data_IF_561562017687
#
_entry.id   IF_561562017687
#
_cell.length_a   1.000
_cell.length_b   1.000
_cell.length_c   1.000
_cell.angle_alpha   90.00
_cell.angle_beta   90.00
_cell.angle_gamma   90.00
#
_symmetry.space_group_name_H-M   'P 1'
#
loop_
_entity.id
_entity.type
_entity.pdbx_description
1 polymer ?
#
# COMPACT_ATOMS: atom_id res chain seq x y z
N UNK A 1 14.43 -4.79 -75.05
CA UNK A 1 14.24 -6.39 -75.28
C UNK A 1 15.09 -7.31 -74.87
N UNK A 2 14.67 -8.14 -73.84
CA UNK A 2 14.68 -9.40 -74.03
C UNK A 2 14.26 -10.05 -72.76
N UNK A 3 13.49 -10.74 -72.88
CA UNK A 3 12.49 -11.84 -71.90
C UNK A 3 13.57 -13.22 -72.18
N UNK A 4 13.49 -13.80 -70.70
CA UNK A 4 13.89 -14.97 -70.90
C UNK A 4 13.16 -15.49 -69.51
N UNK A 5 12.61 -16.84 -70.27
CA UNK A 5 11.22 -17.82 -69.51
C UNK A 5 11.55 -18.26 -67.97
N UNK A 6 10.73 -18.45 -67.63
CA UNK A 6 10.27 -19.36 -66.43
C UNK A 6 11.07 -20.87 -66.56
N UNK A 7 11.49 -21.45 -65.09
CA UNK A 7 11.43 -23.15 -64.79
C UNK A 7 10.80 -22.71 -63.66
N UNK A 8 10.40 -24.08 -63.72
CA UNK A 8 9.07 -24.91 -63.04
C UNK A 8 10.03 -25.33 -61.92
N UNK A 9 9.83 -25.54 -60.74
CA UNK A 9 10.73 -26.29 -59.84
C UNK A 9 9.58 -26.74 -59.08
N UNK A 10 9.33 -28.58 -59.41
CA UNK A 10 8.58 -29.18 -58.33
C UNK A 10 9.18 -28.95 -57.22
N UNK A 11 8.59 -29.09 -55.99
CA UNK A 11 9.21 -29.22 -54.81
C UNK A 11 8.28 -30.12 -53.68
N UNK A 12 8.41 -31.25 -53.76
CA UNK A 12 8.20 -32.63 -53.28
C UNK A 12 7.82 -32.12 -51.61
N UNK A 13 6.14 -32.46 -51.26
CA UNK A 13 6.11 -32.06 -49.90
C UNK A 13 6.42 -33.48 -48.73
N UNK A 14 7.20 -33.22 -48.14
CA UNK A 14 7.94 -34.02 -47.20
C UNK A 14 6.76 -33.82 -45.95
N UNK A 15 6.07 -34.61 -45.39
CA UNK A 15 5.44 -34.72 -44.44
C UNK A 15 5.91 -34.79 -42.98
N UNK A 16 6.52 -33.79 -42.26
CA UNK A 16 6.93 -33.84 -40.62
C UNK A 16 5.84 -34.07 -39.98
N UNK A 17 5.65 -35.02 -39.30
CA UNK A 17 4.57 -35.29 -38.48
C UNK A 17 5.50 -35.02 -37.15
N UNK A 18 5.19 -33.66 -36.82
CA UNK A 18 5.94 -33.43 -35.73
C UNK A 18 5.15 -33.75 -34.39
N UNK A 19 5.73 -34.43 -33.78
CA UNK A 19 5.31 -34.95 -32.46
C UNK A 19 5.46 -33.89 -31.35
N UNK A 20 4.33 -33.33 -31.08
CA UNK A 20 4.32 -32.46 -29.76
C UNK A 20 4.34 -33.13 -28.68
N UNK A 21 5.57 -32.52 -28.21
CA UNK A 21 5.07 -33.05 -26.43
C UNK A 21 3.78 -32.47 -25.38
N UNK A 22 3.18 -33.61 -25.63
CA UNK A 22 1.87 -33.14 -24.39
C UNK A 22 2.63 -32.19 -23.41
N UNK A 23 2.50 -30.76 -23.09
CA UNK A 23 2.86 -30.15 -21.84
C UNK A 23 1.29 -30.83 -20.98
N UNK A 24 1.82 -31.40 -19.95
CA UNK A 24 1.02 -31.48 -19.02
C UNK A 24 0.99 -30.58 -18.06
N UNK A 25 0.36 -29.38 -18.50
CA UNK A 25 -0.38 -28.46 -17.39
C UNK A 25 -1.25 -29.02 -16.01
N UNK A 26 -0.12 -29.55 -15.53
CA UNK A 26 -0.48 -29.17 -13.71
C UNK A 26 -0.96 -28.36 -13.00
N UNK A 27 -2.16 -28.22 -13.40
CA UNK A 27 -3.38 -27.30 -12.76
C UNK A 27 -2.49 -27.57 -11.40
N UNK A 28 -1.77 -27.08 -10.88
CA UNK A 28 -1.52 -26.67 -9.51
C UNK A 28 -2.51 -25.55 -8.61
N UNK A 29 -3.51 -26.74 -8.39
CA UNK A 29 -4.30 -25.81 -7.70
C UNK A 29 -3.92 -24.76 -7.06
N UNK A 30 -4.38 -23.42 -7.19
CA UNK A 30 -4.56 -22.10 -6.14
C UNK A 30 -5.22 -22.44 -5.13
N UNK A 31 -4.26 -23.45 -3.39
CA UNK A 31 -4.72 -23.39 -2.63
C UNK A 31 -5.73 -21.91 -2.31
N UNK A 32 -7.10 -21.45 -2.04
CA UNK A 32 -7.60 -20.53 -1.46
C UNK A 32 -6.95 -19.84 -0.32
N UNK A 33 -6.08 -18.52 -0.41
CA UNK A 33 -5.58 -18.35 0.70
C UNK A 33 -5.68 -18.48 1.86
N UNK A 34 -5.06 -18.78 2.79
CA UNK A 34 -5.57 -20.04 4.06
C UNK A 34 -6.44 -18.94 4.54
N UNK A 35 -7.06 -18.69 4.82
CA UNK A 35 -8.49 -18.27 5.70
C UNK A 35 -7.66 -17.91 7.02
N UNK A 36 -7.33 -19.61 7.65
CA UNK A 36 -6.59 -19.49 9.19
C UNK A 36 -5.95 -17.98 9.48
N UNK A 37 -5.00 -17.45 8.62
CA UNK A 37 -4.47 -16.49 8.80
C UNK A 37 -5.07 -14.98 9.37
N UNK A 38 -5.99 -14.82 8.64
CA UNK A 38 -6.85 -13.25 9.09
C UNK A 38 -7.64 -13.53 10.50
N UNK A 39 -8.34 -14.93 10.17
CA UNK A 39 -8.91 -14.96 11.70
C UNK A 39 -7.84 -15.20 13.19
N UNK A 40 -6.44 -15.21 12.91
CA UNK A 40 -5.83 -15.24 13.72
C UNK A 40 -4.99 -13.77 13.78
N UNK A 41 -5.06 -13.24 12.71
CA UNK A 41 -4.32 -11.57 13.15
C UNK A 41 -5.58 -10.84 13.58
N UNK A 42 -6.95 -11.35 13.40
CA UNK A 42 -7.81 -10.58 14.21
C UNK A 42 -7.68 -10.82 15.92
N UNK A 43 -7.71 -12.08 16.17
CA UNK A 43 -7.78 -12.68 17.29
C UNK A 43 -6.27 -11.93 18.13
N UNK A 44 -5.13 -12.06 17.64
CA UNK A 44 -4.03 -10.99 17.98
C UNK A 44 -4.44 -9.58 18.53
N UNK A 45 -5.21 -8.68 17.50
CA UNK A 45 -5.80 -7.64 17.61
C UNK A 45 -6.29 -7.95 18.74
N UNK A 46 -7.36 -8.35 19.24
CA UNK A 46 -8.41 -8.59 19.97
C UNK A 46 -7.68 -8.75 21.76
N UNK A 47 -6.62 -9.15 21.31
CA UNK A 47 -5.76 -9.51 22.68
C UNK A 47 -4.83 -8.33 23.40
N UNK A 48 -5.31 -7.44 22.05
CA UNK A 48 -3.95 -5.92 22.54
C UNK A 48 -4.81 -4.59 23.13
N UNK A 49 -6.28 -5.35 23.37
CA UNK A 49 -7.16 -4.25 23.06
C UNK A 49 -6.92 -2.91 24.45
N UNK A 50 -5.71 -2.90 24.98
CA UNK A 50 -5.70 -1.91 25.94
C UNK A 50 -4.29 -1.06 25.38
N UNK A 51 -4.15 -1.62 23.72
CA UNK A 51 -2.95 -0.29 23.35
C UNK A 51 -3.74 0.30 22.70
N UNK A 52 -3.99 1.94 23.31
CA UNK A 52 -4.36 2.90 22.70
C UNK A 52 -4.40 3.25 21.51
N UNK A 53 -5.00 3.66 20.50
CA UNK A 53 -4.68 4.76 19.63
C UNK A 53 -3.12 5.49 19.59
N UNK A 54 -2.71 5.88 18.44
CA UNK A 54 -1.60 6.44 18.87
C UNK A 54 -1.80 8.17 17.61
N UNK A 55 -1.46 9.33 18.39
CA UNK A 55 -2.10 10.73 17.49
C UNK A 55 -1.40 11.20 17.69
N UNK A 56 -0.36 11.61 16.78
CA UNK A 56 0.72 12.51 16.30
C UNK A 56 0.21 13.67 15.74
N UNK A 57 0.32 15.05 16.24
CA UNK A 57 -0.09 16.00 15.33
C UNK A 57 1.50 17.02 15.02
N UNK A 58 0.89 17.55 13.36
CA UNK A 58 1.66 17.85 12.76
C UNK A 58 0.91 19.66 12.94
N UNK A 59 2.97 20.27 12.17
CA UNK A 59 2.67 21.59 12.09
C UNK A 59 2.01 22.04 10.51
N UNK A 60 1.10 22.54 9.83
CA UNK A 60 0.47 22.77 8.52
C UNK A 60 1.20 22.24 7.73
N UNK A 61 2.53 22.82 7.78
CA UNK A 61 3.40 22.39 6.58
C UNK A 61 4.81 21.04 6.44
N UNK A 62 4.36 20.80 7.71
CA UNK A 62 5.50 19.84 8.47
C UNK A 62 5.09 18.12 7.59
N UNK A 63 5.93 18.02 7.38
CA UNK A 63 5.56 16.43 6.15
C UNK A 63 5.95 15.15 7.22
N UNK A 64 7.28 15.30 7.13
CA UNK A 64 8.13 14.28 8.15
C UNK A 64 8.24 14.32 9.26
N UNK A 65 8.09 12.89 9.75
CA UNK A 65 8.41 12.74 11.61
C UNK A 65 9.47 13.33 12.27
N UNK A 66 9.06 14.34 13.21
CA UNK A 66 10.30 15.16 13.90
C UNK A 66 10.35 14.00 15.15
N UNK A 67 12.11 13.48 15.09
CA UNK A 67 12.75 13.05 16.62
C UNK A 67 11.77 12.26 17.35
N UNK A 68 11.35 13.32 18.24
CA UNK A 68 10.41 12.95 19.16
C UNK A 68 9.00 12.15 18.79
N UNK A 69 8.37 12.69 17.47
CA UNK A 69 7.22 11.80 17.07
C UNK A 69 7.56 10.47 16.83
N UNK A 70 8.89 10.02 16.24
CA UNK A 70 9.25 9.01 15.75
C UNK A 70 9.54 7.97 17.27
N UNK A 71 10.47 8.93 18.22
CA UNK A 71 10.14 8.08 19.60
C UNK A 71 8.99 7.44 20.13
N UNK A 72 8.43 8.54 20.10
CA UNK A 72 6.66 8.40 20.67
C UNK A 72 6.31 6.88 19.52
N UNK A 73 5.78 7.25 18.59
CA UNK A 73 5.63 5.89 17.52
C UNK A 73 6.46 4.77 17.87
N UNK A 74 7.76 4.51 18.51
CA UNK A 74 8.23 3.69 18.76
C UNK A 74 8.19 3.35 19.67
N UNK A 75 8.45 3.64 20.83
CA UNK A 75 7.93 3.58 22.00
C UNK A 75 5.72 2.79 22.13
N UNK A 76 4.82 3.35 21.39
CA UNK A 76 3.93 3.05 21.07
C UNK A 76 4.29 1.37 20.28
N UNK A 77 4.42 1.23 19.38
CA UNK A 77 4.92 -0.20 18.78
C UNK A 77 5.82 -1.30 19.69
N UNK A 78 6.93 -0.70 20.74
CA UNK A 78 7.14 -1.57 21.35
C UNK A 78 6.14 -2.20 22.50
N UNK A 79 4.85 -1.77 22.62
CA UNK A 79 3.60 -1.93 23.08
C UNK A 79 3.04 -3.44 22.46
N UNK A 80 3.05 -3.56 21.29
CA UNK A 80 2.61 -4.81 20.52
C UNK A 80 3.43 -6.07 20.56
N UNK A 81 4.66 -6.03 21.15
CA UNK A 81 5.09 -7.19 21.76
C UNK A 81 5.42 -8.29 20.81
N UNK A 82 5.67 -7.56 19.35
CA UNK A 82 6.19 -8.33 18.26
C UNK A 82 5.19 -9.36 17.66
N UNK A 83 3.62 -9.48 18.10
CA UNK A 83 2.66 -9.54 17.83
C UNK A 83 2.17 -9.27 16.36
N UNK A 84 1.92 -10.26 15.25
CA UNK A 84 1.53 -10.39 14.16
C UNK A 84 0.10 -9.87 14.47
N UNK A 85 -0.34 -8.32 14.37
CA UNK A 85 -1.40 -7.48 14.35
C UNK A 85 -1.53 -6.18 12.79
N UNK A 86 -2.69 -6.06 12.26
CA UNK A 86 -2.84 -5.29 11.22
C UNK A 86 -2.27 -4.09 12.10
N UNK A 87 -1.88 -2.68 11.55
CA UNK A 87 -1.93 -1.30 12.11
C UNK A 87 -2.56 -0.53 10.73
N UNK A 88 -3.40 0.30 11.00
CA UNK A 88 -4.18 1.03 10.36
C UNK A 88 -3.18 2.68 10.41
N UNK A 89 -2.79 3.30 9.56
CA UNK A 89 -2.44 4.69 9.66
C UNK A 89 -3.63 5.69 8.79
N UNK A 90 -4.23 6.58 9.88
CA UNK A 90 -5.10 7.38 9.51
C UNK A 90 -4.47 8.61 9.24
N UNK A 91 -4.24 9.24 7.87
CA UNK A 91 -3.41 10.52 7.86
C UNK A 91 -4.61 11.70 7.66
N UNK A 92 -4.33 12.53 8.48
CA UNK A 92 -5.41 14.25 8.05
C UNK A 92 -4.60 15.26 8.15
N UNK A 93 -4.85 16.04 6.88
CA UNK A 93 -4.21 17.08 6.55
C UNK A 93 -5.15 18.28 6.23
N UNK A 94 -5.18 19.45 6.55
CA UNK A 94 -5.86 20.67 6.14
C UNK A 94 -5.10 21.30 5.06
N UNK A 95 -5.89 21.60 4.06
CA UNK A 95 -5.67 22.20 2.64
C UNK A 95 -4.49 23.41 2.74
N UNK A 96 -3.86 24.07 2.15
CA UNK A 96 -2.79 24.90 2.21
C UNK A 96 -3.90 26.30 2.58
N UNK A 97 -3.29 27.68 2.82
CA UNK A 97 -4.31 28.61 2.95
C UNK A 97 -4.72 28.90 1.74
N UNK A 98 -5.81 29.53 1.22
CA UNK A 98 -6.48 29.95 -0.03
C UNK A 98 -5.78 30.78 -0.78
N UNK A 99 -5.22 30.74 -1.62
CA UNK A 99 -4.14 31.83 -2.59
C UNK A 99 -5.53 32.23 -3.55
N UNK A 100 -5.20 33.27 -4.12
CA UNK A 100 -5.60 33.99 -5.12
C UNK A 100 -6.70 33.31 -6.31
N UNK A 101 -5.19 32.26 -6.73
CA UNK A 101 -5.43 31.58 -7.66
C UNK A 101 -5.85 29.98 -7.53
N UNK A 102 -5.67 29.95 -6.54
CA UNK A 102 -6.30 28.40 -5.93
C UNK A 102 -7.50 27.94 -5.99
N UNK A 103 -8.24 26.88 -6.70
CA UNK A 103 -9.06 26.59 -6.88
C UNK A 103 -9.62 25.46 -5.24
N UNK A 104 -10.70 25.23 -4.59
CA UNK A 104 -10.98 24.52 -3.60
C UNK A 104 -10.56 23.11 -4.21
N UNK A 105 -11.14 22.60 -5.62
CA UNK A 105 -10.30 21.11 -6.27
C UNK A 105 -8.80 20.94 -5.94
N UNK A 106 -8.06 22.30 -6.21
CA UNK A 106 -6.72 21.85 -6.07
C UNK A 106 -6.10 22.37 -4.66
N UNK A 107 -7.25 22.66 -3.59
CA UNK A 107 -6.40 22.78 -2.35
C UNK A 107 -6.70 21.68 -1.47
N UNK A 108 -8.11 20.80 -2.06
CA UNK A 108 -8.17 19.10 -1.55
C UNK A 108 -7.25 18.18 -2.17
N UNK A 109 -6.76 18.84 -3.30
CA UNK A 109 -5.50 17.26 -3.87
C UNK A 109 -4.30 18.13 -3.04
N UNK A 110 -3.83 19.10 -2.75
CA UNK A 110 -2.56 19.24 -1.86
C UNK A 110 -3.07 18.58 -0.47
N UNK A 111 -3.92 18.84 0.56
CA UNK A 111 -4.22 18.06 1.46
C UNK A 111 -4.10 16.59 1.37
N UNK A 112 -4.54 15.95 0.40
CA UNK A 112 -4.76 15.01 -0.04
C UNK A 112 -2.97 14.17 -0.20
N UNK A 113 -2.40 14.43 -1.18
CA UNK A 113 -0.88 14.65 -1.14
C UNK A 113 -0.11 14.48 -0.15
N UNK A 114 -0.28 15.81 1.04
CA UNK A 114 0.02 15.89 2.50
C UNK A 114 -0.13 14.76 3.21
N UNK A 115 -1.48 14.26 3.17
CA UNK A 115 -1.64 13.34 4.42
C UNK A 115 -0.82 11.99 3.49
N UNK A 116 -1.05 11.82 2.27
CA UNK A 116 -0.83 10.75 1.66
C UNK A 116 0.93 10.64 2.02
N UNK A 117 1.87 11.67 1.94
CA UNK A 117 2.84 11.90 2.18
C UNK A 117 3.22 11.24 3.85
N UNK A 118 2.36 11.90 4.14
CA UNK A 118 2.30 11.54 6.02
C UNK A 118 3.00 9.83 6.35
N UNK A 119 1.40 9.32 5.72
CA UNK A 119 1.09 8.37 6.08
C UNK A 119 2.55 7.43 5.88
N UNK A 120 2.86 7.92 4.04
CA UNK A 120 4.22 6.76 3.81
C UNK A 120 5.09 6.95 4.80
N UNK A 121 5.72 8.37 5.54
CA UNK A 121 6.57 8.28 6.12
C UNK A 121 6.51 7.66 7.34
N UNK A 122 4.98 7.80 8.03
CA UNK A 122 5.01 6.56 8.95
C UNK A 122 4.99 5.32 8.82
N UNK A 123 4.45 4.51 7.98
CA UNK A 123 4.78 3.05 7.08
C UNK A 123 6.06 2.99 7.43
N UNK A 124 7.01 4.28 6.64
CA UNK A 124 8.43 3.99 6.55
C UNK A 124 8.91 3.65 7.88
N UNK A 125 8.62 4.21 8.57
CA UNK A 125 9.09 4.46 10.46
C UNK A 125 9.02 2.91 10.66
N UNK A 126 7.63 2.81 10.75
CA UNK A 126 6.95 1.21 11.58
C UNK A 126 7.65 0.02 10.61
N UNK A 127 7.90 -0.13 9.34
CA UNK A 127 8.92 -1.13 8.44
C UNK A 127 10.58 -1.00 9.16
N UNK A 128 10.57 -0.08 8.85
CA UNK A 128 12.20 0.24 10.12
C UNK A 128 12.18 -0.43 10.93
N UNK A 129 11.39 -0.39 12.00
CA UNK A 129 10.90 -0.72 13.41
C UNK A 129 10.78 -3.06 12.98
N UNK A 130 10.93 -3.21 12.03
CA UNK A 130 10.40 -4.52 12.09
C UNK A 130 9.23 -4.98 11.77
N UNK A 131 8.21 -4.45 11.15
CA UNK A 131 7.10 -4.53 11.15
C UNK A 131 6.91 -5.11 9.63
N UNK A 132 6.49 -5.86 9.16
CA UNK A 132 6.27 -6.58 7.72
C UNK A 132 4.99 -5.48 7.28
N UNK A 133 5.30 -4.99 6.11
CA UNK A 133 4.42 -4.06 4.96
C UNK A 133 3.03 -4.79 5.23
N UNK A 134 3.20 -5.92 4.65
CA UNK A 134 1.66 -6.24 4.44
C UNK A 134 0.77 -6.19 5.73
N UNK A 135 1.27 -5.93 7.06
CA UNK A 135 0.24 -5.85 8.18
C UNK A 135 -0.16 -4.35 8.16
N UNK A 136 0.63 -3.37 7.05
CA UNK A 136 0.64 -1.90 7.71
C UNK A 136 -0.06 -1.36 6.27
N UNK A 137 -1.54 -1.01 7.19
CA UNK A 137 -2.74 -0.21 5.72
C UNK A 137 -2.77 1.04 5.88
N UNK A 138 -2.42 1.80 4.69
CA UNK A 138 -2.24 3.56 4.81
C UNK A 138 -3.74 3.99 4.33
N UNK A 139 -4.34 5.15 4.98
CA UNK A 139 -5.57 5.45 4.65
C UNK A 139 -5.20 7.61 4.72
N UNK A 140 -4.81 7.42 3.47
CA UNK A 140 -4.86 8.95 3.29
C UNK A 140 -6.21 9.76 3.67
N UNK A 141 -6.94 10.49 4.91
CA UNK A 141 -8.14 11.01 4.75
C UNK A 141 -8.03 12.47 4.10
N UNK A 142 -7.18 13.08 4.11
CA UNK A 142 -6.75 14.52 3.88
C UNK A 142 -7.87 15.55 4.53
N UNK A 143 -8.35 16.67 4.14
CA UNK A 143 -9.00 17.44 4.84
C UNK A 143 -10.49 16.79 5.50
N UNK A 144 -10.74 16.99 6.81
CA UNK A 144 -12.12 16.58 7.36
C UNK A 144 -12.57 18.24 7.82
N UNK A 145 -14.47 18.55 7.59
CA UNK A 145 -14.96 19.49 7.69
C UNK A 145 -15.31 20.05 9.20
N UNK A 146 -15.20 18.50 10.65
CA UNK A 146 -15.34 18.25 11.53
C UNK A 146 -14.14 18.49 12.44
N UNK A 147 -13.21 18.24 11.90
CA UNK A 147 -11.57 18.21 12.27
C UNK A 147 -10.82 18.92 11.14
N UNK A 148 -10.86 19.95 11.43
CA UNK A 148 -9.53 20.51 10.79
C UNK A 148 -8.05 20.61 11.32
N UNK A 149 -7.92 19.44 11.88
CA UNK A 149 -6.44 19.28 12.31
C UNK A 149 -5.72 19.03 11.05
N UNK A 150 -4.33 18.87 11.63
CA UNK A 150 -3.49 18.64 10.78
C UNK A 150 -2.65 17.22 11.85
N UNK A 151 -3.13 15.81 11.57
CA UNK A 151 -2.74 14.90 12.51
C UNK A 151 -2.33 12.99 11.64
N UNK A 152 -1.79 12.84 12.43
CA UNK A 152 -1.79 10.80 11.82
C UNK A 152 -2.35 10.93 13.25
N UNK A 153 -3.15 8.90 13.06
CA UNK A 153 -3.59 8.47 13.98
C UNK A 153 -3.23 7.32 13.52
N UNK A 154 -2.75 5.97 14.56
CA UNK A 154 -2.35 4.98 14.27
C UNK A 154 -2.86 4.19 15.19
N UNK A 155 -3.29 3.01 14.38
CA UNK A 155 -4.44 2.48 15.21
C UNK A 155 -4.38 0.56 14.98
N UNK A 156 -4.77 -0.48 15.79
CA UNK A 156 -4.86 -1.80 15.05
C UNK A 156 -6.32 -2.05 14.97
N UNK A 157 -7.25 -0.72 14.67
CA UNK A 157 -8.87 -1.81 14.54
C UNK A 157 -8.89 -0.57 13.15
N UNK A 158 -9.95 -1.08 12.15
CA UNK A 158 -10.40 0.04 10.92
C UNK A 158 -11.02 0.96 11.84
N UNK A 159 -11.12 1.75 11.18
CA UNK A 159 -12.51 2.86 11.63
C UNK A 159 -13.35 2.92 10.37
#
# INVERSE_FOLDING_TARGET
>A
MNYKPLTNLAISSALWLAMLPAFSFSQEALEPPKTQNQAQLFLNAGSLTSVKPLVISYHPQQVTLEEDNLKILQEWLAKLKDAPVPIHIYSYATPPMARRDMTKKSATHFAMRKAFNRALEAKNAIEAAGINSKLIAMHAVGHREDDPSDHLHVTLRQE
#
